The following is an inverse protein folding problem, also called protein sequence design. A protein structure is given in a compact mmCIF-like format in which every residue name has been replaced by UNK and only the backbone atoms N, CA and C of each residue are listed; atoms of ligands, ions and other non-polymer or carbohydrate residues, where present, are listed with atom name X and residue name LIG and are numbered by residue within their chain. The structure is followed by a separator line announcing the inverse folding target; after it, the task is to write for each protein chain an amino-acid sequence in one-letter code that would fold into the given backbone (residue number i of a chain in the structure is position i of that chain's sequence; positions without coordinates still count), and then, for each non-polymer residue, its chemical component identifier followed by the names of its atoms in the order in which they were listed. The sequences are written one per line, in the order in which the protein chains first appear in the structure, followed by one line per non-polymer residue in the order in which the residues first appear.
data_IF_453404021236
#
_entry.id   IF_453404021236
#
_cell.length_a   1.000
_cell.length_b   1.000
_cell.length_c   1.000
_cell.angle_alpha   90.00
_cell.angle_beta   90.00
_cell.angle_gamma   90.00
#
_symmetry.space_group_name_H-M   'P 1'
#
loop_
_entity.id
_entity.type
_entity.pdbx_description
1 polymer ?
#
# COMPACT_ATOMS: atom_id res chain seq x y z
N UNK A 1 -13.96 -18.59 22.28
CA UNK A 1 -13.29 -17.61 23.11
C UNK A 1 -11.98 -17.33 21.89
N UNK A 2 -12.32 -15.90 21.54
CA UNK A 2 -11.54 -15.20 20.59
C UNK A 2 -10.52 -14.82 21.86
N UNK A 3 -9.11 -14.60 21.72
CA UNK A 3 -7.81 -14.19 22.07
C UNK A 3 -7.60 -13.19 21.62
N UNK A 4 -8.19 -11.83 22.56
CA UNK A 4 -8.37 -10.24 22.35
C UNK A 4 -6.91 -9.94 21.57
N UNK A 5 -7.01 -9.00 21.30
CA UNK A 5 -5.64 -8.23 20.74
C UNK A 5 -4.86 -7.34 21.44
N UNK A 6 -4.11 -8.10 21.33
CA UNK A 6 -3.27 -6.16 22.00
C UNK A 6 -3.57 -4.86 22.23
N UNK A 7 -3.17 -3.95 23.30
CA UNK A 7 -4.24 -2.47 23.15
C UNK A 7 -3.87 -1.99 21.82
N UNK A 8 -2.57 -2.09 21.45
CA UNK A 8 -2.30 -1.04 20.14
C UNK A 8 -3.21 -1.45 18.97
N UNK A 9 -3.31 -2.47 18.74
CA UNK A 9 -4.28 -3.53 17.70
C UNK A 9 -5.71 -3.40 18.05
N UNK A 10 -5.81 -3.63 19.35
CA UNK A 10 -7.58 -3.41 19.56
C UNK A 10 -7.63 -2.27 19.39
N UNK A 11 -7.08 -0.91 20.04
CA UNK A 11 -7.72 0.72 19.45
C UNK A 11 -7.61 0.54 17.56
N UNK A 12 -6.45 0.32 17.13
CA UNK A 12 -6.56 0.42 15.74
C UNK A 12 -7.90 -0.38 14.92
N UNK A 13 -8.15 -1.18 15.59
CA UNK A 13 -9.50 -1.88 15.32
C UNK A 13 -10.65 -1.51 15.44
N UNK A 14 -10.74 -1.13 16.47
CA UNK A 14 -11.94 -0.06 16.86
C UNK A 14 -12.01 1.45 16.46
N UNK A 15 -10.98 1.87 15.64
CA UNK A 15 -11.13 2.83 15.05
C UNK A 15 -10.75 2.36 13.45
N UNK A 16 -10.83 1.32 13.05
CA UNK A 16 -10.56 1.47 11.97
C UNK A 16 -9.26 2.07 11.29
N UNK A 17 -8.46 2.27 11.96
CA UNK A 17 -7.77 3.16 11.41
C UNK A 17 -5.95 2.42 11.82
N UNK A 18 -5.05 3.13 11.15
CA UNK A 18 -3.53 2.63 11.30
C UNK A 18 -2.80 1.76 10.61
N UNK A 19 -2.41 0.84 10.86
CA UNK A 19 -1.98 -0.37 10.57
C UNK A 19 -2.54 -1.84 11.03
N UNK A 20 -3.48 -2.12 9.92
CA UNK A 20 -4.00 -3.55 10.64
C UNK A 20 -3.55 -4.68 9.08
N UNK A 21 -2.58 -4.83 10.15
CA UNK A 21 -2.14 -6.03 8.83
C UNK A 21 -2.74 -7.70 8.98
N UNK A 22 -3.13 -8.28 7.75
CA UNK A 22 -3.55 -9.90 8.03
C UNK A 22 -3.01 -10.42 8.65
N UNK A 23 -1.47 -10.53 8.90
CA UNK A 23 -0.77 -11.30 9.53
C UNK A 23 -1.09 -11.41 10.97
N UNK A 24 -2.05 -10.32 11.68
CA UNK A 24 -2.10 -10.38 13.17
C UNK A 24 -3.55 -11.28 13.35
N UNK A 25 -4.12 -11.48 12.25
CA UNK A 25 -5.30 -12.60 12.38
C UNK A 25 -4.87 -14.01 12.38
N UNK A 26 -3.12 -14.44 12.68
CA UNK A 26 -2.93 -15.48 12.96
C UNK A 26 -3.18 -16.04 14.20
N UNK A 27 -4.05 -17.01 14.80
CA UNK A 27 -4.32 -17.29 16.12
C UNK A 27 -2.99 -17.83 17.08
N UNK A 28 -1.88 -18.13 16.09
CA UNK A 28 -0.93 -18.37 17.32
C UNK A 28 0.01 -17.51 17.37
N UNK A 29 -0.10 -16.51 16.37
CA UNK A 29 0.83 -14.92 16.86
C UNK A 29 -0.16 -14.62 17.75
N UNK A 30 -1.20 -14.61 17.57
CA UNK A 30 -2.51 -13.65 19.17
C UNK A 30 -2.34 -14.67 20.31
N UNK A 31 -1.80 -15.83 20.22
CA UNK A 31 -1.22 -16.22 21.91
C UNK A 31 0.17 -15.82 22.38
N UNK A 32 1.12 -16.04 21.17
CA UNK A 32 2.30 -15.54 21.66
C UNK A 32 2.60 -13.78 21.85
N UNK A 33 1.50 -13.34 21.09
CA UNK A 33 1.36 -11.33 21.07
C UNK A 33 0.79 -11.33 22.51
N UNK A 34 -0.06 -11.86 23.20
CA UNK A 34 -0.70 -11.77 24.59
C UNK A 34 0.09 -12.04 25.48
N UNK A 35 0.39 -13.16 25.58
CA UNK A 35 1.78 -13.71 26.34
C UNK A 35 2.81 -12.80 26.49
N UNK A 36 3.41 -12.37 25.28
CA UNK A 36 4.12 -10.98 25.35
C UNK A 36 4.07 -9.86 25.83
N UNK A 37 3.17 -9.55 25.88
CA UNK A 37 2.07 -8.03 26.58
C UNK A 37 2.04 -8.64 28.08
N UNK A 38 1.62 -9.31 28.40
CA UNK A 38 1.69 -10.08 29.97
C UNK A 38 2.41 -10.04 31.08
N UNK A 39 3.15 -10.93 30.16
CA UNK A 39 5.34 -10.67 30.93
C UNK A 39 5.95 -9.40 30.67
N UNK A 40 5.76 -8.36 29.50
CA UNK A 40 6.16 -7.07 29.84
C UNK A 40 5.36 -6.02 30.66
N UNK A 41 3.89 -6.18 30.71
CA UNK A 41 3.26 -5.36 31.74
C UNK A 41 3.83 -5.43 33.37
N UNK A 42 4.12 -6.98 33.73
CA UNK A 42 4.68 -7.29 34.73
C UNK A 42 5.77 -6.46 35.19
N UNK A 43 6.73 -6.40 34.18
CA UNK A 43 8.20 -5.83 34.03
C UNK A 43 7.93 -3.67 33.88
N UNK A 44 7.23 -3.45 34.06
CA UNK A 44 6.99 -1.91 33.64
C UNK A 44 5.83 -1.55 34.20
N UNK A 45 5.70 -0.68 35.11
CA UNK A 45 4.74 0.50 35.77
C UNK A 45 5.57 1.33 35.46
N UNK A 46 4.66 2.24 34.89
CA UNK A 46 4.57 3.94 34.28
C UNK A 46 5.98 4.27 33.09
N UNK A 47 5.12 4.30 31.97
CA UNK A 47 5.51 5.34 31.25
C UNK A 47 4.32 5.65 30.35
N UNK A 48 4.58 6.53 29.66
CA UNK A 48 3.73 7.83 29.38
C UNK A 48 3.09 6.98 27.93
N UNK A 49 1.32 7.26 27.64
CA UNK A 49 0.88 6.75 26.89
C UNK A 49 0.62 7.55 25.15
N UNK A 50 1.07 8.74 25.05
CA UNK A 50 1.05 9.08 24.02
C UNK A 50 2.31 9.39 22.72
N UNK A 51 1.77 9.05 21.42
CA UNK A 51 2.18 8.60 20.52
C UNK A 51 3.62 7.26 20.70
N UNK A 52 3.48 6.01 20.52
CA UNK A 52 4.38 4.97 20.99
C UNK A 52 4.36 4.33 19.72
N UNK A 53 5.64 4.18 19.08
CA UNK A 53 5.54 3.32 17.96
C UNK A 53 5.32 1.78 18.45
N UNK A 54 4.89 1.04 17.63
CA UNK A 54 4.34 -0.90 17.91
C UNK A 54 5.27 -1.26 18.69
N UNK A 55 5.64 -1.33 20.17
CA UNK A 55 6.26 -2.16 20.91
C UNK A 55 6.01 -3.68 21.20
N UNK A 56 4.73 -4.02 20.65
CA UNK A 56 4.31 -5.71 21.12
C UNK A 56 5.44 -6.68 20.41
N UNK A 57 5.26 -8.12 20.76
CA UNK A 57 5.57 -9.00 20.09
C UNK A 57 5.72 -9.34 18.45
N UNK A 58 6.98 -9.24 18.04
CA UNK A 58 6.94 -8.77 16.44
C UNK A 58 5.82 -9.68 15.42
N UNK A 59 5.45 -8.82 14.29
CA UNK A 59 4.38 -9.60 13.41
C UNK A 59 5.27 -9.90 12.09
N UNK A 60 4.88 -10.76 11.67
CA UNK A 60 5.27 -11.04 10.15
C UNK A 60 4.77 -9.74 9.19
N UNK A 61 5.68 -9.52 8.51
CA UNK A 61 5.54 -8.76 7.56
C UNK A 61 4.60 -9.43 6.24
N UNK A 62 3.17 -8.37 5.70
CA UNK A 62 2.28 -9.00 5.12
C UNK A 62 2.93 -9.48 3.96
N UNK A 63 3.86 -9.23 3.11
CA UNK A 63 4.48 -9.88 1.66
C UNK A 63 5.33 -10.82 2.26
N UNK A 64 5.68 -11.36 3.22
CA UNK A 64 5.57 -13.05 3.57
C UNK A 64 4.81 -13.96 3.99
N UNK A 65 3.33 -13.59 3.73
CA UNK A 65 2.55 -14.64 3.76
C UNK A 65 2.29 -16.00 2.07
N UNK A 66 2.28 -17.00 3.02
CA UNK A 66 1.54 -17.77 1.62
C UNK A 66 0.32 -17.61 1.46
N UNK A 67 0.38 -18.36 0.29
CA UNK A 67 -1.71 -18.71 -0.14
C UNK A 67 -2.21 -18.88 1.15
N UNK A 68 -2.43 -20.06 1.39
CA UNK A 68 -2.66 -20.83 2.56
C UNK A 68 -2.94 -19.95 3.53
N UNK A 69 -1.62 -19.62 4.51
CA UNK A 69 -1.78 -18.50 5.58
C UNK A 69 -2.65 -17.18 5.01
N UNK A 70 -2.74 -16.65 3.87
CA UNK A 70 -3.42 -15.74 3.64
C UNK A 70 -4.89 -15.83 3.61
N UNK A 71 -5.40 -17.05 3.15
CA UNK A 71 -6.88 -17.39 3.40
C UNK A 71 -7.18 -17.71 4.69
N UNK A 72 -6.38 -17.81 5.52
CA UNK A 72 -7.26 -18.43 6.79
C UNK A 72 -6.96 -17.29 7.47
N UNK A 73 -6.44 -16.25 7.25
CA UNK A 73 -5.98 -15.01 8.33
C UNK A 73 -6.94 -13.89 7.48
N UNK A 74 -7.44 -13.94 6.24
CA UNK A 74 -8.10 -13.20 5.52
C UNK A 74 -9.51 -13.52 6.38
N UNK A 75 -9.98 -14.69 6.40
CA UNK A 75 -11.44 -15.36 7.04
C UNK A 75 -11.02 -15.13 8.45
N UNK A 76 -10.33 -14.75 9.35
CA UNK A 76 -10.32 -14.50 10.50
C UNK A 76 -10.21 -12.89 10.95
N UNK A 77 -9.92 -12.24 9.95
CA UNK A 77 -10.10 -10.62 9.32
C UNK A 77 -11.57 -10.35 9.36
N UNK A 78 -12.05 -11.17 8.61
CA UNK A 78 -13.88 -10.84 7.98
C UNK A 78 -14.67 -11.07 9.46
N UNK A 79 -14.34 -12.34 10.38
CA UNK A 79 -15.06 -12.66 11.07
C UNK A 79 -15.09 -12.13 12.46
N UNK A 80 -13.47 -11.55 12.59
CA UNK A 80 -13.43 -10.27 13.83
C UNK A 80 -13.69 -8.70 13.27
N UNK A 81 -13.60 -8.38 12.53
CA UNK A 81 -14.35 -6.87 12.59
C UNK A 81 -16.27 -7.72 12.22
N UNK A 82 -16.47 -8.14 11.62
CA UNK A 82 -18.05 -8.64 11.67
C UNK A 82 -18.61 -8.40 13.60
N UNK A 83 -17.99 -10.00 14.11
CA UNK A 83 -18.51 -10.05 15.53
C UNK A 83 -18.06 -9.66 16.64
N UNK A 84 -16.88 -9.44 16.34
CA UNK A 84 -16.27 -8.41 17.49
C UNK A 84 -16.46 -7.28 17.60
N UNK A 85 -15.41 -6.68 16.34
CA UNK A 85 -16.01 -5.14 16.06
C UNK A 85 -17.16 -4.42 15.80
N UNK A 86 -18.08 -5.70 14.94
CA UNK A 86 -19.75 -4.65 14.87
C UNK A 86 -19.24 -4.40 13.61
N UNK A 87 -18.23 -4.21 12.34
CA UNK A 87 -17.90 -3.56 11.48
C UNK A 87 -18.50 -4.17 10.83
N UNK A 88 -19.86 -4.81 10.27
CA UNK A 88 -20.70 -5.28 9.77
C UNK A 88 -20.64 -5.06 7.92
N UNK A 89 -21.21 -3.91 7.23
CA UNK A 89 -20.57 -3.31 6.13
C UNK A 89 -19.27 -3.55 5.66
N UNK A 90 -17.70 -3.19 6.51
CA UNK A 90 -16.84 -3.56 5.74
C UNK A 90 -16.65 -5.07 6.28
N UNK A 91 -17.05 -5.69 6.83
CA UNK A 91 -16.71 -7.20 6.60
C UNK A 91 -17.37 -7.24 5.37
N UNK A 92 -18.56 -6.85 4.87
CA UNK A 92 -19.04 -7.42 3.46
C UNK A 92 -18.17 -7.09 2.92
N UNK A 93 -17.99 -5.85 2.67
CA UNK A 93 -16.95 -5.16 1.94
C UNK A 93 -16.00 -5.80 1.55
N UNK A 94 -14.71 -6.42 2.74
CA UNK A 94 -13.91 -7.40 2.58
C UNK A 94 -13.90 -8.98 1.95
N UNK A 95 -15.62 -9.11 2.65
CA UNK A 95 -15.81 -10.48 1.54
C UNK A 95 -15.97 -10.24 0.21
N UNK A 96 -16.71 -9.64 -0.35
CA UNK A 96 -16.54 -9.00 -1.59
C UNK A 96 -15.31 -8.95 -2.45
N UNK A 97 -14.25 -8.20 -1.39
CA UNK A 97 -13.16 -8.12 -2.04
C UNK A 97 -12.12 -9.23 -2.48
N UNK A 98 -12.54 -10.07 -1.12
CA UNK A 98 -11.65 -11.60 -0.85
C UNK A 98 -12.09 -12.31 -1.89
N UNK A 99 -13.03 -12.46 -2.71
CA UNK A 99 -14.03 -13.11 -4.28
C UNK A 99 -13.13 -12.37 -5.29
N UNK A 100 -12.75 -10.60 -5.26
CA UNK A 100 -12.01 -10.26 -6.10
C UNK A 100 -11.15 -10.50 -6.26
N UNK A 101 -10.05 -10.73 -5.20
CA UNK A 101 -8.93 -11.84 -4.98
C UNK A 101 -8.58 -12.73 -5.73
N UNK A 102 -9.43 -13.68 -6.11
CA UNK A 102 -9.62 -14.92 -6.27
C UNK A 102 -9.92 -15.09 -7.78
N UNK A 103 -10.73 -14.45 -8.03
CA UNK A 103 -11.30 -14.18 -9.62
C UNK A 103 -9.84 -13.16 -10.42
N UNK A 104 -9.10 -12.83 -9.39
CA UNK A 104 -7.56 -12.37 -10.52
C UNK A 104 -6.69 -13.22 -10.26
N UNK A 105 -6.95 -14.18 -9.01
CA UNK A 105 -6.14 -15.19 -8.89
C UNK A 105 -6.00 -16.32 -10.09
N UNK A 106 -7.21 -16.64 -10.57
CA UNK A 106 -7.74 -17.82 -11.67
C UNK A 106 -7.40 -16.90 -13.00
N UNK A 107 -7.56 -15.76 -12.95
CA UNK A 107 -6.86 -14.96 -14.25
C UNK A 107 -5.39 -14.82 -14.65
N UNK A 108 -4.64 -14.53 -13.78
CA UNK A 108 -3.06 -14.45 -13.47
C UNK A 108 -2.53 -15.01 -13.24
N UNK A 109 -2.18 -15.11 -11.53
CA UNK A 109 -1.72 -15.35 -10.92
C UNK A 109 -1.73 -15.12 -9.63
N UNK A 110 -1.13 -15.76 -8.25
CA UNK A 110 -1.00 -15.55 -7.04
C UNK A 110 -0.42 -14.48 -7.05
N UNK A 111 0.85 -14.22 -7.23
CA UNK A 111 1.55 -13.15 -7.17
C UNK A 111 0.61 -11.63 -7.10
N UNK A 112 -0.21 -11.69 -8.48
CA UNK A 112 -0.57 -10.07 -9.21
C UNK A 112 -1.44 -10.17 -8.23
N UNK A 113 -2.49 -11.09 -7.55
CA UNK A 113 -4.26 -10.61 -6.68
C UNK A 113 -3.06 -10.85 -5.22
N UNK A 114 -2.27 -11.06 -5.04
CA UNK A 114 -1.98 -10.74 -3.42
C UNK A 114 -1.33 -9.19 -3.35
N UNK A 115 -0.72 -8.81 -4.53
CA UNK A 115 -0.71 -7.52 -4.85
C UNK A 115 -1.07 -6.79 -4.36
N UNK A 116 -2.83 -7.54 -5.49
CA UNK A 116 -3.89 -5.98 -5.30
C UNK A 116 -4.48 -6.31 -4.09
N UNK A 117 -4.42 -7.33 -3.24
CA UNK A 117 -4.73 -7.27 -1.90
C UNK A 117 -4.01 -6.78 -1.19
N UNK A 118 -2.90 -6.31 -0.87
CA UNK A 118 -1.83 -5.54 -0.27
C UNK A 118 -2.43 -4.15 -0.62
N UNK A 119 -2.56 -3.65 -1.91
CA UNK A 119 -2.38 -2.51 -2.17
C UNK A 119 -3.83 -1.88 -1.67
N UNK A 120 -4.97 -2.85 -2.05
CA UNK A 120 -6.45 -2.05 -1.75
C UNK A 120 -6.71 -2.04 -0.48
N UNK A 121 -6.09 -3.36 0.68
CA UNK A 121 -5.81 -2.77 1.98
C UNK A 121 -5.35 -1.80 2.47
N UNK A 122 -3.71 -1.65 2.40
CA UNK A 122 -3.39 -0.14 2.38
C UNK A 122 -3.54 0.87 2.14
N UNK A 123 -4.12 1.32 1.29
CA UNK A 123 -5.27 2.44 0.79
C UNK A 123 -6.14 2.53 1.90
N UNK A 124 -7.47 1.53 1.85
CA UNK A 124 -8.44 1.80 3.02
C UNK A 124 -8.31 1.60 4.50
N UNK A 125 -7.19 1.22 4.89
CA UNK A 125 -6.44 2.10 6.24
C UNK A 125 -5.48 2.93 6.18
N UNK A 126 -4.96 3.22 5.54
CA UNK A 126 -4.27 4.62 5.26
C UNK A 126 -4.95 6.07 5.00
N UNK A 127 -6.08 5.54 4.39
CA UNK A 127 -6.93 7.32 3.77
C UNK A 127 -8.51 6.90 4.07
N UNK A 128 -8.58 7.87 4.63
CA UNK A 128 -10.16 7.61 5.05
C UNK A 128 -11.24 8.73 4.03
N UNK A 129 -12.00 8.61 3.32
CA UNK A 129 -12.56 9.24 2.17
C UNK A 129 -14.20 9.83 2.70
N UNK A 130 -14.19 10.91 2.98
CA UNK A 130 -15.77 11.38 3.05
C UNK A 130 -17.01 10.63 2.32
N UNK A 131 -17.37 9.96 3.47
CA UNK A 131 -18.69 9.76 2.78
C UNK A 131 -19.97 10.35 3.29
N UNK A 132 -20.85 10.86 2.88
CA UNK A 132 -21.21 12.00 3.36
C UNK A 132 -21.08 12.74 4.16
N UNK A 133 -21.24 12.88 5.20
CA UNK A 133 -20.92 13.66 6.59
C UNK A 133 -19.90 13.19 7.68
N UNK A 134 -19.54 11.59 7.13
CA UNK A 134 -18.57 10.97 7.92
C UNK A 134 -17.42 10.88 7.08
N UNK A 135 -16.18 10.20 7.74
CA UNK A 135 -15.04 10.04 6.75
C UNK A 135 -14.99 8.56 7.12
N UNK A 136 -14.99 7.85 6.25
CA UNK A 136 -14.67 6.41 6.55
C UNK A 136 -14.23 6.15 5.45
N UNK A 137 -13.36 4.51 5.80
CA UNK A 137 -12.21 3.64 4.87
C UNK A 137 -13.22 3.72 3.74
N UNK A 138 -12.37 3.62 2.16
CA UNK A 138 -12.73 3.77 1.04
C UNK A 138 -13.70 1.96 0.33
N UNK A 139 -14.43 1.89 0.27
CA UNK A 139 -15.20 0.62 0.27
C UNK A 139 -14.42 -0.12 -1.05
N UNK A 140 -13.65 -1.16 -0.06
CA UNK A 140 -13.36 -1.70 -0.86
C UNK A 140 -13.63 -3.34 -1.98
N UNK A 141 -15.24 -3.24 -1.47
CA UNK A 141 -15.73 -4.24 -2.80
C UNK A 141 -15.67 -3.73 -4.10
N UNK A 142 -15.40 -2.54 -4.28
CA UNK A 142 -15.36 -2.11 -5.37
C UNK A 142 -14.05 -2.38 -6.53
N UNK A 143 -14.54 -3.47 -8.22
CA UNK A 143 -13.37 -3.60 -8.74
C UNK A 143 -12.60 -2.23 -9.39
N UNK A 144 -11.76 -2.61 -8.98
CA UNK A 144 -10.69 -1.18 -9.42
C UNK A 144 -10.08 -1.75 -10.63
N UNK A 145 -10.20 -1.54 -11.74
CA UNK A 145 -9.45 -2.29 -12.91
C UNK A 145 -8.04 -1.76 -12.77
N UNK A 146 -7.82 -0.82 -12.56
CA UNK A 146 -6.75 -0.03 -12.49
C UNK A 146 -5.37 -0.69 -12.00
N UNK A 147 -5.88 -0.72 -10.61
CA UNK A 147 -4.98 -1.15 -9.80
C UNK A 147 -4.96 -3.21 -10.18
N UNK A 148 -5.27 -3.87 -10.43
CA UNK A 148 -4.65 -5.27 -10.97
C UNK A 148 -3.53 -5.21 -12.25
N UNK A 149 -3.99 -4.51 -13.15
CA UNK A 149 -3.05 -3.75 -14.28
C UNK A 149 -1.55 -3.70 -13.85
N UNK A 150 -1.81 -2.47 -12.66
CA UNK A 150 -0.43 -2.41 -12.15
C UNK A 150 0.17 -3.21 -11.48
N UNK A 151 -0.51 -4.13 -10.80
CA UNK A 151 -0.17 -5.27 -9.88
C UNK A 151 0.57 -6.30 -11.07
N UNK A 152 -0.30 -6.49 -12.28
CA UNK A 152 -0.03 -7.60 -12.68
C UNK A 152 1.86 -6.97 -13.53
N UNK A 153 2.10 -6.04 -13.83
CA UNK A 153 2.67 -5.32 -14.80
C UNK A 153 4.26 -5.56 -13.29
N UNK A 154 3.90 -5.13 -12.52
CA UNK A 154 4.88 -5.51 -11.07
C UNK A 154 5.11 -6.84 -11.14
N UNK A 155 4.42 -7.98 -11.15
CA UNK A 155 4.60 -9.53 -10.89
C UNK A 155 5.71 -9.27 -12.06
N UNK A 156 5.43 -8.86 -13.37
CA UNK A 156 5.93 -9.75 -14.49
C UNK A 156 7.76 -8.72 -14.28
N UNK A 157 8.04 -7.82 -13.74
CA UNK A 157 8.89 -6.95 -13.73
C UNK A 157 9.92 -7.74 -12.82
N UNK A 158 9.08 -8.55 -12.08
CA UNK A 158 10.12 -9.01 -10.36
C UNK A 158 9.92 -10.25 -11.00
N UNK A 159 9.14 -10.78 -11.83
CA UNK A 159 9.66 -12.17 -12.29
C UNK A 159 9.28 -12.91 -11.68
N UNK A 160 7.99 -12.72 -10.87
CA UNK A 160 7.04 -13.61 -9.80
C UNK A 160 6.19 -14.31 -10.51
N UNK A 161 5.50 -14.39 -11.93
CA UNK A 161 4.49 -14.72 -11.81
C UNK A 161 4.50 -16.37 -12.60
N UNK A 162 5.31 -16.96 -12.40
CA UNK A 162 5.76 -18.52 -12.64
C UNK A 162 5.85 -19.34 -10.97
N UNK A 163 5.79 -18.38 -9.48
CA UNK A 163 5.65 -19.23 -8.31
C UNK A 163 4.27 -19.61 -8.51
N UNK A 164 4.16 -20.43 -8.00
CA UNK A 164 2.59 -21.10 -7.63
C UNK A 164 2.65 -20.58 -5.84
N UNK A 165 3.09 -20.12 -5.19
CA UNK A 165 3.10 -19.25 -3.57
C UNK A 165 3.81 -18.27 -3.68
N UNK A 166 3.96 -17.83 -3.04
CA UNK A 166 4.40 -16.13 -2.49
C UNK A 166 6.06 -16.51 -2.35
N UNK A 167 6.86 -16.32 -3.09
CA UNK A 167 8.07 -17.15 -3.26
C UNK A 167 8.69 -16.19 -1.93
N UNK A 168 8.40 -14.88 -1.73
CA UNK A 168 8.77 -13.72 -0.26
C UNK A 168 8.49 -14.83 1.27
N UNK A 169 7.64 -15.65 1.24
CA UNK A 169 7.56 -16.04 2.50
C UNK A 169 8.23 -17.35 3.46
N UNK A 170 8.41 -17.59 4.47
CA UNK A 170 9.57 -18.51 4.88
C UNK A 170 9.26 -19.43 4.67
N UNK A 171 10.99 -19.51 4.13
CA UNK A 171 10.75 -21.28 3.43
C UNK A 171 10.73 -21.20 1.77
N UNK A 172 10.27 -20.04 1.62
CA UNK A 172 10.32 -19.71 -0.08
C UNK A 172 11.67 -19.53 -0.81
N UNK A 173 11.68 -19.45 -2.06
CA UNK A 173 13.06 -19.28 -3.07
C UNK A 173 13.62 -17.74 -2.63
N UNK A 174 12.76 -17.03 -2.46
CA UNK A 174 12.87 -15.59 -2.52
C UNK A 174 13.02 -15.27 -0.85
N UNK A 175 12.75 -16.16 -0.17
CA UNK A 175 13.18 -15.55 1.49
C UNK A 175 14.24 -15.03 1.94
N UNK A 176 13.95 -13.79 2.43
CA UNK A 176 14.96 -12.66 2.74
C UNK A 176 15.41 -12.05 1.44
N UNK A 177 14.66 -12.07 0.48
CA UNK A 177 14.78 -10.78 -0.93
C UNK A 177 13.41 -9.49 -0.05
N UNK A 178 14.08 -8.53 -1.01
CA UNK A 178 13.16 -7.40 -0.99
C UNK A 178 12.55 -7.69 -2.15
N UNK A 179 11.19 -7.76 -1.49
CA UNK A 179 9.67 -7.74 -2.51
C UNK A 179 9.60 -6.24 -2.73
N UNK A 180 10.30 -4.98 -3.18
CA UNK A 180 9.63 -3.98 -3.95
C UNK A 180 11.32 -4.21 -5.29
N UNK A 181 12.17 -4.39 -4.55
CA UNK A 181 13.44 -4.65 -6.05
C UNK A 181 13.63 -5.78 -6.43
N UNK A 182 13.53 -6.97 -5.57
CA UNK A 182 13.61 -8.10 -6.31
C UNK A 182 14.83 -8.35 -5.79
N UNK A 183 15.44 -7.90 -5.10
CA UNK A 183 17.18 -7.90 -4.82
C UNK A 183 17.73 -8.50 -3.54
N UNK A 184 18.10 -9.61 -2.83
CA UNK A 184 18.69 -10.03 -1.95
C UNK A 184 18.73 -8.84 -0.90
N UNK A 185 18.22 -8.66 0.60
CA UNK A 185 18.35 -8.12 1.63
C UNK A 185 19.54 -8.98 2.13
N UNK A 186 20.19 -6.78 1.93
CA UNK A 186 21.89 -6.72 2.58
C UNK A 186 21.57 -7.29 4.29
N UNK A 187 22.49 -8.15 4.53
CA UNK A 187 21.98 -9.05 6.19
C UNK A 187 21.66 -8.41 7.33
N UNK A 188 21.83 -6.83 7.58
CA UNK A 188 21.39 -5.37 8.29
C UNK A 188 19.80 -5.08 8.48
N UNK A 189 19.17 -6.19 7.00
CA UNK A 189 18.01 -5.46 7.92
C UNK A 189 16.67 -6.65 8.20
N UNK A 190 17.21 -7.76 8.49
CA UNK A 190 16.41 -8.75 9.06
C UNK A 190 15.42 -8.37 10.11
N UNK A 191 15.81 -7.27 10.88
CA UNK A 191 14.69 -7.00 12.09
C UNK A 191 13.74 -5.77 11.79
N UNK A 192 14.33 -5.00 11.44
CA UNK A 192 13.59 -4.07 11.10
C UNK A 192 11.97 -4.06 10.06
N UNK A 193 11.13 -3.83 10.51
CA UNK A 193 9.73 -3.41 9.72
C UNK A 193 10.10 -2.32 9.02
N UNK A 194 10.45 -1.72 7.60
CA UNK A 194 10.06 -0.98 6.87
C UNK A 194 8.68 -0.29 6.84
N UNK A 195 8.34 0.65 7.68
CA UNK A 195 7.32 1.38 7.44
C UNK A 195 7.49 1.99 6.14
N UNK A 196 7.32 1.42 4.86
CA UNK A 196 7.09 1.70 3.67
C UNK A 196 5.94 2.69 3.44
N UNK A 197 6.27 4.55 3.47
CA UNK A 197 5.62 4.99 2.79
C UNK A 197 5.38 4.98 1.64
N UNK A 198 4.36 4.44 0.74
CA UNK A 198 3.96 4.13 -0.39
C UNK A 198 3.04 5.23 -1.00
N UNK A 199 4.15 6.02 -1.50
CA UNK A 199 3.81 7.43 -2.50
C UNK A 199 2.55 6.81 -3.37
N UNK A 200 1.34 6.37 -3.40
CA UNK A 200 0.43 6.10 -3.83
C UNK A 200 -0.10 7.76 -4.81
N UNK A 201 0.21 7.51 -6.23
CA UNK A 201 0.19 9.06 -7.12
C UNK A 201 -1.07 8.02 -7.96
N UNK A 202 -2.31 8.53 -7.54
CA UNK A 202 -3.54 8.14 -8.57
C UNK A 202 -4.05 9.69 -8.91
N UNK A 203 -4.21 8.80 -10.58
CA UNK A 203 -4.26 9.63 -11.72
C UNK A 203 -5.96 9.33 -11.96
N UNK A 204 -6.63 10.20 -11.49
CA UNK A 204 -8.06 9.93 -11.81
C UNK A 204 -8.42 11.03 -13.19
N UNK A 205 -8.50 10.02 -13.65
CA UNK A 205 -9.32 10.56 -14.77
C UNK A 205 -10.91 10.84 -14.96
N UNK A 206 -11.30 11.49 -14.51
CA UNK A 206 -12.71 12.44 -15.09
C UNK A 206 -13.17 13.06 -16.79
N UNK A 207 -13.58 12.41 -17.14
CA UNK A 207 -13.98 12.83 -18.82
C UNK A 207 -15.18 13.72 -18.44
N UNK A 208 -14.99 15.12 -18.54
CA UNK A 208 -16.08 16.03 -18.92
C UNK A 208 -15.51 16.84 -19.72
N UNK A 209 -15.84 17.00 -21.33
CA UNK A 209 -15.67 17.94 -22.50
C UNK A 209 -16.53 19.36 -22.03
N UNK A 210 -15.82 20.43 -21.13
CA UNK A 210 -15.81 22.14 -21.93
C UNK A 210 -14.80 22.75 -21.45
N UNK A 211 -14.01 23.11 -22.48
CA UNK A 211 -13.08 24.25 -22.98
C UNK A 211 -12.09 24.49 -21.60
N UNK A 212 -10.76 24.39 -21.72
CA UNK A 212 -9.83 24.88 -21.06
C UNK A 212 -8.74 23.88 -21.00
N UNK A 213 -7.53 24.13 -21.60
CA UNK A 213 -6.45 23.66 -22.28
C UNK A 213 -5.22 24.49 -21.14
N UNK A 214 -4.10 23.64 -20.25
CA UNK A 214 -3.33 23.02 -21.33
C UNK A 214 -2.89 21.89 -20.63
N UNK A 215 -2.03 21.07 -21.21
CA UNK A 215 -0.78 19.99 -20.81
C UNK A 215 0.49 20.56 -20.42
N UNK A 216 1.08 20.27 -19.58
CA UNK A 216 2.52 19.93 -19.22
C UNK A 216 3.15 19.04 -19.53
N UNK A 217 3.27 17.98 -20.47
CA UNK A 217 4.42 16.77 -20.59
C UNK A 217 6.08 17.27 -19.90
N UNK A 218 6.26 16.23 -19.06
CA UNK A 218 7.73 16.35 -19.16
C UNK A 218 9.35 17.48 -19.26
N UNK A 219 9.82 18.29 -17.95
CA UNK A 219 11.01 17.66 -17.94
C UNK A 219 11.60 18.04 -17.17
N UNK A 220 12.27 17.22 -16.37
CA UNK A 220 13.95 17.45 -15.92
C UNK A 220 14.22 18.99 -15.00
N UNK A 221 14.87 18.62 -14.02
CA UNK A 221 15.95 19.75 -13.56
C UNK A 221 16.51 21.21 -13.63
N UNK A 222 15.48 21.58 -12.38
CA UNK A 222 16.55 22.30 -11.32
C UNK A 222 16.85 23.72 -12.07
N UNK A 223 16.49 24.53 -11.84
CA UNK A 223 17.47 25.95 -11.48
C UNK A 223 16.69 27.39 -11.72
N UNK A 224 16.11 28.02 -11.23
CA UNK A 224 15.77 29.74 -11.09
C UNK A 224 14.90 29.81 -9.73
N UNK A 225 15.73 30.61 -8.97
CA UNK A 225 15.08 31.53 -7.43
C UNK A 225 14.52 32.38 -8.51
N UNK A 226 12.89 32.98 -7.98
CA UNK A 226 12.27 34.17 -8.92
C UNK A 226 12.34 35.07 -8.14
N UNK A 227 12.99 36.58 -8.64
CA UNK A 227 12.06 38.11 -8.60
C UNK A 227 11.88 38.50 -9.62
N UNK A 228 12.78 38.35 -10.60
CA UNK A 228 12.54 39.19 -12.22
C UNK A 228 12.44 38.76 -13.27
N UNK A 229 11.02 38.10 -13.93
CA UNK A 229 10.15 37.65 -14.78
C UNK A 229 10.45 38.69 -15.75
N UNK A 230 11.35 38.70 -16.88
CA UNK A 230 11.18 39.55 -18.32
C UNK A 230 10.09 38.85 -19.16
N UNK A 231 9.09 39.38 -19.30
CA UNK A 231 8.12 38.12 -20.13
C UNK A 231 8.56 38.38 -22.05
N UNK A 232 9.22 39.14 -22.47
CA UNK A 232 10.13 39.07 -23.62
C UNK A 232 11.53 38.66 -23.68
N UNK A 233 11.65 37.71 -22.54
CA UNK A 233 12.90 37.30 -22.76
C UNK A 233 12.98 36.24 -24.07
N UNK A 234 11.99 34.97 -23.63
CA UNK A 234 11.72 34.24 -25.05
C UNK A 234 11.52 34.94 -26.71
N UNK A 235 10.87 35.58 -26.37
CA UNK A 235 11.22 36.42 -27.95
C UNK A 235 12.46 37.31 -28.36
N UNK A 236 13.19 37.64 -27.19
CA UNK A 236 14.20 38.00 -27.29
C UNK A 236 15.55 36.63 -28.22
N UNK A 237 15.69 35.97 -27.33
CA UNK A 237 16.24 34.69 -27.26
C UNK A 237 15.61 33.72 -28.85
N UNK A 238 14.69 34.07 -29.47
CA UNK A 238 14.15 33.53 -30.53
C UNK A 238 14.52 34.19 -31.84
N UNK A 239 14.96 35.49 -31.69
CA UNK A 239 15.18 36.77 -32.63
C UNK A 239 17.05 36.29 -33.01
N UNK A 240 17.46 36.52 -31.64
CA UNK A 240 19.13 35.81 -31.80
C UNK A 240 19.52 34.20 -32.36
N UNK A 241 18.69 33.32 -32.90
CA UNK A 241 18.95 31.87 -33.24
C UNK A 241 19.11 31.93 -34.72
N UNK A 242 18.26 32.77 -35.87
CA UNK A 242 18.21 32.18 -37.09
C UNK A 242 19.56 32.94 -37.97
N UNK A 243 19.79 32.25 -38.61
CA UNK A 243 21.51 32.28 -39.05
C UNK A 243 20.49 33.44 -40.47
N UNK A 244 21.27 34.13 -41.14
CA UNK A 244 20.90 35.29 -42.27
C UNK A 244 20.94 34.32 -43.35
N UNK A 245 19.50 34.05 -43.95
CA UNK A 245 19.51 33.85 -45.15
C UNK A 245 19.71 34.68 -45.98
N UNK A 246 21.08 34.50 -47.20
CA UNK A 246 21.87 35.56 -48.04
C UNK A 246 20.70 35.28 -49.07
N UNK A 247 20.45 36.62 -49.99
CA UNK A 247 20.03 36.49 -51.45
C UNK A 247 20.37 38.07 -52.14
N UNK A 248 21.13 37.59 -53.12
CA UNK A 248 21.87 38.43 -54.15
C UNK A 248 21.65 39.90 -54.24
N UNK A 249 23.19 40.11 -55.11
CA UNK A 249 22.89 40.54 -55.99
C UNK A 249 23.87 40.61 -57.29
N UNK A 250 23.57 40.79 -58.82
CA UNK A 250 23.45 40.74 -60.20
C UNK A 250 23.86 39.34 -60.57
#
# INVERSE_FOLDING_TARGET
MDIGFTPYFDKNLKELRGPIPLTIFNKQWQDLANSYHVEKRVKTNNLNKDITPYTGYPYPHEMTQTYASWNVNYRNFVLVLRNVYNFKTFANWAEIHQSNVEFYHERDNWMTDFWYNIKMRWNAFAFWVLQGKTNAPPDISQRREDIPAICFAETRRLDEASFTDNPYAKGGTRFGYDWTTGLPRSQTTLLQVPQTTILVTIITTQTTTTTNKPDLGHRSKSGYNGRNFDPKYAAKKAAAAKPPTGNGNT
#
